data_IF_467650484982
#
_entry.id   IF_467650484982
#
_cell.length_a   1.000
_cell.length_b   1.000
_cell.length_c   1.000
_cell.angle_alpha   90.00
_cell.angle_beta   90.00
_cell.angle_gamma   90.00
#
_symmetry.space_group_name_H-M   'P 1'
#
loop_
_entity.id
_entity.type
_entity.pdbx_description
1 polymer ?
#
# COMPACT_ATOMS: atom_id res chain seq x y z
N UNK A 1 1.98 54.85 -87.79
CA UNK A 1 0.86 55.15 -87.63
C UNK A 1 1.12 55.76 -85.88
N UNK A 2 1.96 56.38 -85.47
CA UNK A 2 1.03 57.80 -85.02
C UNK A 2 0.53 57.02 -83.87
N UNK A 3 0.60 57.40 -82.58
CA UNK A 3 0.33 58.79 -82.19
C UNK A 3 1.02 58.78 -80.86
N UNK A 4 1.52 59.88 -80.35
CA UNK A 4 2.32 60.78 -79.51
C UNK A 4 1.33 61.59 -78.78
N UNK A 5 1.51 61.45 -77.92
CA UNK A 5 0.96 62.57 -76.98
C UNK A 5 0.88 62.18 -75.70
N UNK A 6 2.20 62.66 -74.49
CA UNK A 6 2.64 64.29 -74.63
C UNK A 6 1.56 64.78 -73.46
N UNK A 7 2.34 64.37 -72.15
CA UNK A 7 2.39 65.89 -71.47
C UNK A 7 1.42 66.49 -70.85
N UNK A 8 1.07 65.91 -69.38
CA UNK A 8 0.94 66.55 -68.28
C UNK A 8 0.95 66.51 -66.38
N UNK A 9 2.13 66.87 -66.36
CA UNK A 9 2.80 67.26 -65.39
C UNK A 9 1.72 68.33 -65.02
N UNK A 10 1.27 67.58 -63.84
CA UNK A 10 0.66 68.59 -62.47
C UNK A 10 1.41 67.80 -61.65
N UNK A 11 2.88 68.47 -60.73
CA UNK A 11 3.21 68.08 -59.97
C UNK A 11 1.92 69.16 -58.60
N UNK A 12 1.75 67.79 -58.09
CA UNK A 12 0.97 68.50 -56.63
C UNK A 12 2.02 67.70 -55.26
N UNK A 13 3.29 68.64 -55.24
CA UNK A 13 3.53 68.71 -54.15
C UNK A 13 2.69 70.14 -52.97
N UNK A 14 2.81 69.51 -51.70
CA UNK A 14 1.88 70.33 -50.89
C UNK A 14 0.94 70.95 -50.62
N UNK A 15 -0.06 70.06 -49.87
CA UNK A 15 -0.89 70.46 -48.92
C UNK A 15 -1.22 69.18 -48.17
N UNK A 16 -0.18 68.46 -47.69
CA UNK A 16 -0.83 67.74 -46.31
C UNK A 16 -1.05 69.04 -45.51
N UNK A 17 -2.46 69.32 -44.82
CA UNK A 17 -2.86 69.90 -43.77
C UNK A 17 -2.22 69.12 -42.68
N UNK A 18 -1.52 70.09 -41.39
CA UNK A 18 -1.20 69.16 -40.55
C UNK A 18 -2.41 68.54 -39.14
N UNK A 19 -3.64 69.17 -39.66
CA UNK A 19 -4.72 68.66 -39.28
C UNK A 19 -5.23 67.38 -39.42
N UNK A 20 -4.72 66.82 -40.84
CA UNK A 20 -5.19 65.74 -41.42
C UNK A 20 -4.17 64.52 -40.76
N UNK A 21 -2.62 64.64 -40.82
CA UNK A 21 -1.97 63.64 -40.44
C UNK A 21 -2.37 63.63 -38.40
N UNK A 22 -2.45 64.57 -37.58
CA UNK A 22 -2.83 64.58 -36.66
C UNK A 22 -3.81 63.64 -35.83
N UNK A 23 -5.09 63.66 -36.65
CA UNK A 23 -6.17 62.89 -36.94
C UNK A 23 -6.36 61.48 -37.07
N UNK A 24 -5.46 61.17 -37.96
CA UNK A 24 -4.46 59.87 -38.55
C UNK A 24 -3.80 59.27 -37.27
N UNK A 25 -3.31 59.90 -36.72
CA UNK A 25 -2.31 59.39 -35.47
C UNK A 25 -3.08 59.21 -33.77
N UNK A 26 -4.07 59.75 -34.12
CA UNK A 26 -5.28 60.08 -32.52
C UNK A 26 -5.91 58.63 -33.37
N UNK A 27 -6.57 58.75 -34.03
CA UNK A 27 -7.65 57.12 -34.68
C UNK A 27 -6.60 55.86 -34.16
N UNK A 28 -5.35 56.01 -35.14
CA UNK A 28 -3.94 55.02 -35.06
C UNK A 28 -4.29 54.12 -33.24
N UNK A 29 -3.81 55.27 -32.48
CA UNK A 29 -3.23 54.77 -31.15
C UNK A 29 -4.98 54.69 -30.65
N UNK A 30 -5.76 54.80 -31.02
CA UNK A 30 -7.42 54.40 -29.99
C UNK A 30 -7.05 53.51 -30.97
N UNK A 31 -7.35 52.95 -31.95
CA UNK A 31 -6.91 51.71 -32.29
C UNK A 31 -6.16 50.02 -32.01
N UNK A 32 -5.23 50.88 -31.52
CA UNK A 32 -4.03 49.89 -30.88
C UNK A 32 -4.64 49.76 -29.41
N UNK A 33 -4.70 50.66 -28.96
CA UNK A 33 -5.01 50.91 -27.22
C UNK A 33 -6.48 49.73 -27.20
N UNK A 34 -7.42 49.66 -28.28
CA UNK A 34 -8.84 49.04 -28.59
C UNK A 34 -8.37 47.26 -28.68
N UNK A 35 -7.44 46.92 -29.10
CA UNK A 35 -6.04 45.86 -29.61
C UNK A 35 -5.87 45.43 -28.50
N UNK A 36 -5.18 46.11 -27.93
CA UNK A 36 -4.55 45.61 -26.71
C UNK A 36 -5.49 45.12 -25.58
N UNK A 37 -6.39 46.51 -25.26
CA UNK A 37 -7.77 45.66 -24.47
C UNK A 37 -8.55 44.20 -24.75
N UNK A 38 -8.56 44.32 -26.30
CA UNK A 38 -9.22 43.04 -26.93
C UNK A 38 -8.42 41.50 -26.43
N UNK A 39 -7.08 41.78 -26.79
CA UNK A 39 -5.90 41.25 -26.54
C UNK A 39 -5.75 40.34 -25.38
N UNK A 40 -5.77 41.55 -24.51
CA UNK A 40 -5.73 41.31 -22.84
C UNK A 40 -6.85 40.57 -22.20
N UNK A 41 -8.22 41.11 -22.74
CA UNK A 41 -9.59 40.02 -22.74
C UNK A 41 -9.82 38.48 -23.00
N UNK A 42 -8.80 38.33 -24.54
CA UNK A 42 -8.94 37.12 -24.55
C UNK A 42 -8.12 36.31 -24.02
N UNK A 43 -6.83 36.87 -23.86
CA UNK A 43 -6.21 36.16 -23.03
C UNK A 43 -6.33 35.44 -21.34
N UNK A 44 -7.25 36.51 -20.87
CA UNK A 44 -7.80 36.53 -19.30
C UNK A 44 -9.20 35.26 -20.02
N UNK A 45 -9.44 35.24 -20.96
CA UNK A 45 -10.73 34.36 -20.96
C UNK A 45 -10.14 33.11 -21.55
N UNK A 46 -9.10 32.80 -22.09
CA UNK A 46 -8.17 31.38 -22.11
C UNK A 46 -7.98 30.78 -20.94
N UNK A 47 -7.20 31.97 -19.77
CA UNK A 47 -6.30 31.20 -18.95
C UNK A 47 -7.43 30.91 -17.88
N UNK A 48 -8.15 31.42 -17.35
CA UNK A 48 -9.36 31.61 -16.45
C UNK A 48 -9.47 29.92 -16.76
N UNK A 49 -9.72 29.27 -17.55
CA UNK A 49 -10.27 27.32 -17.71
C UNK A 49 -9.28 26.66 -17.97
N UNK A 50 -7.81 27.23 -18.11
CA UNK A 50 -6.61 26.60 -17.78
C UNK A 50 -6.48 26.23 -16.42
N UNK A 51 -6.29 27.48 -15.80
CA UNK A 51 -6.49 27.70 -14.38
C UNK A 51 -7.26 26.44 -13.21
N UNK A 52 -9.10 26.51 -13.77
CA UNK A 52 -9.67 25.83 -13.34
C UNK A 52 -9.50 24.22 -13.35
N UNK A 53 -8.90 23.87 -14.99
CA UNK A 53 -8.43 22.67 -15.25
C UNK A 53 -7.84 21.98 -14.46
N UNK A 54 -6.35 23.16 -14.43
CA UNK A 54 -5.33 22.36 -13.49
C UNK A 54 -5.57 22.20 -11.81
N UNK A 55 -6.49 23.29 -11.40
CA UNK A 55 -7.26 22.85 -10.44
C UNK A 55 -7.35 22.10 -9.90
N UNK A 56 -8.74 21.25 -10.79
CA UNK A 56 -9.10 20.43 -11.17
C UNK A 56 -8.25 18.81 -11.04
N UNK A 57 -7.08 18.84 -12.12
CA UNK A 57 -6.26 18.04 -11.99
C UNK A 57 -5.94 17.64 -10.99
N UNK A 58 -5.41 18.93 -10.13
CA UNK A 58 -4.51 18.96 -8.90
C UNK A 58 -5.06 18.10 -7.91
N UNK A 59 -6.49 18.81 -7.88
CA UNK A 59 -7.34 18.03 -6.84
C UNK A 59 -8.09 16.52 -6.93
N UNK A 60 -8.02 16.14 -8.44
CA UNK A 60 -7.77 14.35 -8.61
C UNK A 60 -6.47 14.01 -8.30
N UNK A 61 -5.42 14.18 -8.27
CA UNK A 61 -4.03 13.55 -8.31
C UNK A 61 -3.97 13.80 -6.66
N UNK A 62 -4.26 14.52 -5.71
CA UNK A 62 -4.01 14.41 -4.44
C UNK A 62 -5.29 13.57 -3.70
N UNK A 63 -6.23 13.34 -4.68
CA UNK A 63 -7.43 12.17 -4.21
C UNK A 63 -6.71 11.08 -4.39
N UNK A 64 -6.05 10.56 -5.69
CA UNK A 64 -5.56 9.71 -5.83
C UNK A 64 -4.71 8.67 -4.89
N UNK A 65 -3.51 10.29 -4.68
CA UNK A 65 -2.65 9.92 -4.03
C UNK A 65 -3.29 9.70 -2.45
N UNK A 66 -4.28 10.29 -1.92
CA UNK A 66 -5.02 9.53 -1.34
C UNK A 66 -5.54 7.58 -0.91
N UNK A 67 -5.91 8.04 -1.72
CA UNK A 67 -6.30 6.56 -2.47
C UNK A 67 -5.42 5.33 -2.32
N UNK A 68 -4.21 5.49 -3.01
CA UNK A 68 -2.86 5.10 -2.96
C UNK A 68 -2.29 4.25 -1.83
N UNK A 69 -2.45 5.56 -1.33
CA UNK A 69 -1.75 5.39 0.43
C UNK A 69 -2.44 4.66 1.00
N UNK A 70 -4.00 4.70 1.10
CA UNK A 70 -4.56 3.99 1.48
C UNK A 70 -5.05 2.14 1.35
N UNK A 71 -5.13 2.46 0.37
CA UNK A 71 -4.65 0.84 -0.54
C UNK A 71 -3.10 0.27 -0.09
N UNK A 72 -2.58 0.86 -0.03
CA UNK A 72 -0.68 0.86 0.52
C UNK A 72 -0.66 0.20 1.81
N UNK A 73 -1.69 1.08 2.42
CA UNK A 73 -1.77 0.61 3.93
C UNK A 73 -2.46 -1.07 3.87
N UNK A 74 -3.93 -1.13 3.26
CA UNK A 74 -4.73 -1.95 3.65
C UNK A 74 -4.04 -3.34 3.05
N UNK A 75 -3.03 -3.57 1.35
CA UNK A 75 -2.28 -4.34 1.38
C UNK A 75 -0.91 -5.20 2.74
N UNK A 76 -0.67 -3.81 3.25
CA UNK A 76 0.28 -4.25 4.15
C UNK A 76 -0.58 -4.86 5.34
N UNK A 77 -1.38 -4.51 5.89
CA UNK A 77 -1.65 -5.06 6.62
C UNK A 77 -2.75 -6.40 7.21
N UNK A 78 -3.04 -7.12 5.64
CA UNK A 78 -3.33 -8.03 4.96
C UNK A 78 -2.02 -8.95 4.66
N UNK A 79 -1.30 -8.65 4.39
CA UNK A 79 0.45 -9.15 4.63
C UNK A 79 0.34 -9.69 5.49
N UNK A 80 0.32 -8.81 7.02
CA UNK A 80 0.85 -8.92 8.05
C UNK A 80 -0.54 -10.13 8.35
N UNK A 81 -1.38 -9.79 8.44
CA UNK A 81 -2.74 -10.95 8.64
C UNK A 81 -2.17 -12.28 7.98
N UNK A 82 -1.78 -12.47 6.63
CA UNK A 82 -1.45 -13.92 6.13
C UNK A 82 -0.26 -14.59 6.62
N UNK A 83 0.80 -13.92 6.94
CA UNK A 83 2.15 -14.41 7.47
C UNK A 83 1.76 -14.79 8.83
N UNK A 84 0.52 -14.01 9.89
CA UNK A 84 0.16 -14.80 11.25
C UNK A 84 -0.46 -15.85 11.21
N UNK A 85 -1.42 -15.87 10.23
CA UNK A 85 -2.24 -16.96 9.84
C UNK A 85 -1.55 -18.35 9.43
N UNK A 86 -1.23 -18.21 8.52
CA UNK A 86 0.41 -18.78 7.69
C UNK A 86 1.52 -19.43 9.27
N UNK A 87 1.50 -18.67 9.93
CA UNK A 87 2.32 -19.16 11.49
C UNK A 87 1.54 -20.15 12.00
N UNK A 88 0.28 -19.34 12.34
CA UNK A 88 -0.59 -20.41 13.21
C UNK A 88 -0.87 -21.90 12.46
N UNK A 89 -1.23 -21.62 11.19
CA UNK A 89 -1.93 -23.14 10.62
C UNK A 89 -0.32 -24.08 10.70
N UNK A 90 1.05 -23.58 10.58
CA UNK A 90 2.36 -24.53 10.76
C UNK A 90 1.93 -24.75 12.07
N UNK A 91 2.01 -23.91 13.18
CA UNK A 91 1.99 -24.80 14.61
C UNK A 91 0.72 -25.52 14.70
N UNK A 92 -0.45 -25.43 14.29
CA UNK A 92 -1.54 -26.07 14.44
C UNK A 92 -1.45 -27.62 13.87
N UNK A 93 -0.50 -27.88 12.83
CA UNK A 93 -0.05 -28.74 11.91
C UNK A 93 0.89 -29.61 12.86
N UNK A 94 1.97 -28.94 13.33
CA UNK A 94 2.71 -29.51 14.56
C UNK A 94 2.29 -29.78 15.55
N UNK A 95 1.45 -29.10 16.09
CA UNK A 95 0.21 -30.16 17.29
C UNK A 95 0.08 -31.09 16.98
N UNK A 96 -0.93 -30.94 15.90
CA UNK A 96 -1.39 -32.11 15.55
C UNK A 96 -1.26 -33.74 15.25
N UNK A 97 0.57 -33.41 14.56
CA UNK A 97 1.47 -34.35 14.22
C UNK A 97 2.09 -34.98 15.66
N UNK A 98 2.51 -34.29 16.23
CA UNK A 98 2.86 -34.23 17.61
C UNK A 98 1.34 -35.29 18.61
N UNK A 99 0.49 -35.13 18.49
CA UNK A 99 -0.69 -35.47 18.92
C UNK A 99 -1.17 -37.00 18.76
N UNK A 100 -1.03 -37.00 17.09
CA UNK A 100 -1.00 -38.25 16.27
C UNK A 100 0.17 -39.09 16.57
N UNK A 101 1.20 -39.20 17.02
CA UNK A 101 2.33 -39.44 17.14
C UNK A 101 2.12 -39.96 18.39
N UNK A 102 1.84 -39.63 19.45
CA UNK A 102 1.33 -39.88 20.82
C UNK A 102 0.53 -40.83 20.60
N UNK A 103 -1.28 -40.69 20.44
CA UNK A 103 -1.88 -41.76 20.01
C UNK A 103 -1.25 -42.55 19.69
N UNK A 104 -0.90 -42.98 18.24
CA UNK A 104 -0.30 -44.56 17.76
C UNK A 104 0.66 -45.09 18.96
N UNK A 105 1.25 -44.18 19.43
CA UNK A 105 2.38 -44.89 20.72
C UNK A 105 1.38 -45.51 21.86
N UNK A 106 0.42 -44.86 22.48
CA UNK A 106 -0.45 -45.28 23.74
C UNK A 106 -1.18 -46.09 23.39
N UNK A 107 -1.15 -46.40 21.78
CA UNK A 107 -2.50 -47.85 21.44
C UNK A 107 -1.22 -48.99 20.82
N UNK A 108 -0.11 -48.80 20.71
CA UNK A 108 0.89 -49.80 20.83
C UNK A 108 1.05 -50.11 22.03
N UNK A 109 1.24 -49.47 23.22
CA UNK A 109 1.48 -49.74 24.81
C UNK A 109 0.59 -50.33 25.14
N UNK A 110 -0.87 -49.83 24.46
CA UNK A 110 -1.79 -50.67 25.38
C UNK A 110 -1.98 -52.24 25.00
N UNK A 111 -1.68 -51.96 23.32
CA UNK A 111 -2.10 -53.40 22.54
C UNK A 111 -1.20 -54.24 23.19
N UNK A 112 -0.01 -54.19 23.64
CA UNK A 112 1.27 -54.73 24.54
C UNK A 112 0.94 -54.99 25.58
N UNK A 113 0.64 -53.96 26.35
CA UNK A 113 -0.45 -54.07 27.65
C UNK A 113 -1.23 -55.22 27.87
N UNK A 114 -2.29 -55.24 26.90
CA UNK A 114 -3.47 -56.32 26.95
C UNK A 114 -3.19 -57.48 25.93
N UNK A 115 -1.78 -57.95 25.99
CA UNK A 115 -1.61 -59.42 26.04
C UNK A 115 -1.95 -60.25 26.75
N UNK A 116 -2.78 -60.76 27.38
CA UNK A 116 -2.52 -61.60 28.33
C UNK A 116 -2.44 -63.00 27.45
N UNK A 117 -1.39 -63.37 28.33
CA UNK A 117 -0.59 -65.04 27.50
C UNK A 117 -1.65 -65.91 28.52
N UNK A 118 -2.58 -66.13 27.50
CA UNK A 118 -2.84 -67.45 27.30
C UNK A 118 -2.87 -68.52 27.81
N UNK A 119 -2.40 -69.26 28.63
CA UNK A 119 -2.00 -70.77 28.71
C UNK A 119 -0.60 -70.71 29.90
N UNK A 120 0.21 -69.46 30.70
CA UNK A 120 0.63 -69.69 31.85
C UNK A 120 -0.02 -69.66 33.01
N UNK A 121 0.18 -70.77 33.97
CA UNK A 121 -0.63 -70.93 35.12
C UNK A 121 -0.50 -69.65 35.68
N UNK A 122 -1.58 -69.15 36.62
CA UNK A 122 -1.50 -68.00 37.47
C UNK A 122 -0.62 -68.03 38.63
N UNK A 123 0.12 -69.75 39.28
CA UNK A 123 1.26 -69.70 39.49
C UNK A 123 2.68 -69.05 40.02
N UNK A 124 2.95 -68.55 38.94
CA UNK A 124 4.30 -68.02 38.31
C UNK A 124 4.36 -66.51 38.26
N UNK A 125 3.32 -65.76 38.07
CA UNK A 125 3.21 -64.28 37.85
C UNK A 125 3.67 -63.98 39.51
N UNK A 126 4.74 -64.05 40.13
CA UNK A 126 5.02 -63.55 41.75
C UNK A 126 4.42 -62.55 41.69
N UNK A 127 3.89 -61.85 43.14
CA UNK A 127 3.79 -61.12 43.68
C UNK A 127 3.98 -59.61 44.20
N UNK A 128 5.18 -59.47 43.36
CA UNK A 128 6.22 -57.61 43.70
C UNK A 128 6.59 -57.57 42.09
N UNK A 129 6.60 -56.44 41.72
CA UNK A 129 7.23 -55.86 40.71
C UNK A 129 8.89 -55.63 41.39
N UNK A 130 9.49 -56.56 40.45
CA UNK A 130 11.15 -57.15 41.12
C UNK A 130 11.77 -55.69 41.44
N UNK A 131 12.00 -55.61 42.24
CA UNK A 131 12.88 -54.40 43.30
C UNK A 131 14.32 -54.31 42.22
N UNK A 132 14.60 -53.27 41.47
CA UNK A 132 15.86 -53.32 41.36
C UNK A 132 16.92 -53.24 42.32
N UNK A 133 17.38 -53.87 42.01
CA UNK A 133 18.58 -54.12 43.27
C UNK A 133 19.95 -53.60 41.99
N UNK A 134 20.03 -52.31 42.31
CA UNK A 134 21.32 -51.59 42.29
C UNK A 134 21.17 -50.34 41.33
N UNK A 135 21.66 -49.00 41.72
CA UNK A 135 21.34 -47.87 41.08
C UNK A 135 22.48 -47.77 40.24
N UNK A 136 22.02 -48.24 38.78
CA UNK A 136 22.87 -47.47 38.23
C UNK A 136 22.10 -46.93 36.66
N UNK A 137 22.16 -45.60 36.89
CA UNK A 137 22.09 -44.62 35.86
C UNK A 137 21.48 -45.05 34.07
N UNK A 138 20.15 -45.25 34.08
CA UNK A 138 19.71 -45.69 32.96
C UNK A 138 18.27 -44.67 33.19
N UNK A 139 18.54 -43.11 33.36
CA UNK A 139 17.68 -42.09 32.85
C UNK A 139 18.51 -40.56 32.59
N UNK A 140 19.15 -40.56 31.43
CA UNK A 140 19.55 -39.41 31.18
C UNK A 140 18.47 -38.79 29.93
N UNK A 141 18.56 -37.55 30.39
CA UNK A 141 17.34 -36.71 29.13
C UNK A 141 17.04 -36.41 28.43
N UNK A 142 15.76 -36.32 28.80
CA UNK A 142 14.99 -35.39 27.80
C UNK A 142 13.67 -34.74 28.38
N UNK A 143 14.41 -33.93 29.77
CA UNK A 143 12.92 -32.95 29.81
C UNK A 143 13.56 -31.25 29.29
N UNK A 144 13.33 -30.52 28.63
CA UNK A 144 13.44 -29.45 28.24
C UNK A 144 12.29 -28.99 28.29
N UNK A 145 11.74 -28.54 29.30
CA UNK A 145 10.83 -27.94 29.59
C UNK A 145 10.24 -26.78 28.36
N UNK A 146 8.97 -26.98 27.83
CA UNK A 146 8.42 -25.68 27.60
C UNK A 146 7.11 -25.14 27.85
N UNK A 147 6.47 -24.72 29.07
CA UNK A 147 5.57 -24.04 29.89
C UNK A 147 5.57 -22.62 30.10
N UNK A 148 4.74 -22.16 28.84
CA UNK A 148 5.08 -20.26 29.56
C UNK A 148 4.62 -20.01 30.69
N UNK A 149 4.72 -19.64 31.35
CA UNK A 149 4.57 -19.33 32.77
C UNK A 149 3.58 -18.16 32.66
N UNK A 150 2.16 -17.75 32.65
CA UNK A 150 1.53 -16.51 32.83
C UNK A 150 2.14 -16.03 33.92
N UNK A 151 2.30 -14.77 34.10
CA UNK A 151 2.53 -14.21 35.40
C UNK A 151 1.62 -12.77 35.40
N UNK A 152 0.77 -12.79 35.39
CA UNK A 152 -0.43 -11.73 36.03
C UNK A 152 0.38 -11.53 37.46
N UNK A 153 0.31 -9.80 37.80
CA UNK A 153 0.71 -9.38 38.94
C UNK A 153 0.86 -7.84 38.62
N UNK A 154 0.06 -7.11 38.51
CA UNK A 154 -0.35 -6.01 39.40
C UNK A 154 0.28 -4.45 38.85
N UNK A 155 -0.58 -3.38 39.13
CA UNK A 155 -0.32 -1.90 38.79
C UNK A 155 0.15 -1.36 40.09
N UNK A 156 1.37 -0.32 40.02
CA UNK A 156 0.91 0.50 41.46
C UNK A 156 0.56 2.08 41.01
N UNK A 157 0.13 2.37 42.15
CA UNK A 157 -0.77 3.52 42.53
C UNK A 157 0.39 4.97 42.09
N UNK A 158 -0.48 5.77 41.73
CA UNK A 158 0.05 7.45 41.50
C UNK A 158 1.00 7.99 42.99
N UNK A 159 1.82 9.37 42.92
CA UNK A 159 0.73 10.25 43.30
C UNK A 159 0.80 11.20 42.27
#
# INVERSE_FOLDING_TARGET
MASKSAKKDKKREDDVTPATSDANMAALTKLLEEHKEALSMEFKSAITPLEAKLDYVQATVTDHGHRLTSLEANANQLSDQMVAMEAKCAAMEECYNKLKAKTIDLEAVSRRNNIRVIGLPESIEGTQPARPSSPGCWWSSSATGCSPRLRSLTAPTEP
#
